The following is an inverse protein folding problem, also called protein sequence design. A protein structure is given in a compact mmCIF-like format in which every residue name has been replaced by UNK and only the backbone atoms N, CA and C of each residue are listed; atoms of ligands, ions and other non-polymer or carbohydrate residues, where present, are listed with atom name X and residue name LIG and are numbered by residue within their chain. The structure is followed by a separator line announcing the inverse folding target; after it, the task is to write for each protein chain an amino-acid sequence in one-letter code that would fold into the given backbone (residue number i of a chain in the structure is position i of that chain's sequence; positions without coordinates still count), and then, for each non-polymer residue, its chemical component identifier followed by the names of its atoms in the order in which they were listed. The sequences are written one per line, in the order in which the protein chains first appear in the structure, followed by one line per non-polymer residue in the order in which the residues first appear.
data_IF_926566068318
#
_entry.id   IF_926566068318
#
_cell.length_a   1.000
_cell.length_b   1.000
_cell.length_c   1.000
_cell.angle_alpha   90.00
_cell.angle_beta   90.00
_cell.angle_gamma   90.00
#
_symmetry.space_group_name_H-M   'P 1'
#
loop_
_entity.id
_entity.type
_entity.pdbx_description
1 polymer ?
#
# COMPACT_ATOMS: atom_id res chain seq x y z
N UNK A 1 35.61 -16.85 2.29
CA UNK A 1 36.45 -15.91 2.89
C UNK A 1 36.60 -15.49 4.14
N UNK A 2 35.13 -15.90 4.95
CA UNK A 2 35.35 -15.22 5.91
C UNK A 2 35.91 -16.08 7.63
N UNK A 3 36.60 -16.62 6.92
CA UNK A 3 37.20 -18.22 8.17
C UNK A 3 38.91 -17.96 7.98
N UNK A 4 39.65 -16.54 7.34
CA UNK A 4 41.39 -16.30 7.31
C UNK A 4 41.73 -14.96 7.73
N UNK A 5 40.82 -14.45 9.05
CA UNK A 5 41.27 -13.48 9.68
C UNK A 5 41.19 -13.44 11.02
N UNK A 6 41.50 -14.58 11.87
CA UNK A 6 41.80 -14.63 12.87
C UNK A 6 43.42 -14.57 13.48
N UNK A 7 43.92 -14.42 13.00
CA UNK A 7 45.51 -14.54 12.57
C UNK A 7 46.49 -13.27 13.22
N UNK A 8 45.92 -12.11 12.91
CA UNK A 8 46.21 -11.44 12.91
C UNK A 8 45.70 -10.35 14.05
N UNK A 9 46.37 -9.78 15.42
CA UNK A 9 45.49 -9.01 16.36
C UNK A 9 45.63 -7.92 16.19
N UNK A 10 44.59 -7.28 15.25
CA UNK A 10 43.77 -6.05 14.91
C UNK A 10 42.44 -6.41 15.71
N UNK A 11 42.73 -5.38 17.13
CA UNK A 11 41.22 -5.01 17.68
C UNK A 11 40.98 -4.16 16.87
N UNK A 12 40.17 -5.12 15.95
CA UNK A 12 38.76 -4.23 15.04
C UNK A 12 37.69 -3.91 16.32
N UNK A 13 37.94 -2.64 16.69
CA UNK A 13 36.74 -1.97 18.15
C UNK A 13 36.02 -1.25 17.00
N UNK A 14 34.63 -2.83 16.75
CA UNK A 14 33.57 -2.33 16.21
C UNK A 14 32.62 -1.06 16.96
N UNK A 15 32.86 0.30 16.59
CA UNK A 15 32.08 1.09 17.15
C UNK A 15 30.53 0.33 17.47
N UNK A 16 30.35 0.15 18.51
CA UNK A 16 28.93 0.20 19.30
C UNK A 16 28.21 0.78 18.87
N UNK A 17 27.74 1.01 17.82
CA UNK A 17 26.52 1.85 17.01
C UNK A 17 25.22 1.27 17.77
N UNK A 18 24.90 1.91 18.80
CA UNK A 18 23.44 1.65 18.97
C UNK A 18 22.44 1.14 17.87
N UNK A 19 22.20 0.02 18.36
CA UNK A 19 21.07 -0.04 17.02
C UNK A 19 20.45 0.80 17.64
N UNK A 20 19.08 1.28 16.20
CA UNK A 20 18.19 2.56 16.33
C UNK A 20 17.48 1.52 17.08
N UNK A 21 16.80 1.88 18.58
CA UNK A 21 15.44 0.81 18.83
C UNK A 21 14.47 1.29 17.99
N UNK A 22 13.61 0.41 17.71
CA UNK A 22 12.35 0.09 16.77
C UNK A 22 11.65 0.72 18.05
N UNK A 23 10.82 1.65 17.29
CA UNK A 23 9.11 1.87 18.17
C UNK A 23 8.64 0.75 18.79
N UNK A 24 7.81 0.97 19.51
CA UNK A 24 7.23 -0.46 20.24
C UNK A 24 6.05 -0.72 19.15
N UNK A 25 5.65 0.21 18.33
CA UNK A 25 4.16 0.49 17.17
C UNK A 25 5.45 -0.68 15.94
N UNK A 26 6.59 -0.34 15.28
CA UNK A 26 6.85 -0.63 14.24
C UNK A 26 7.18 -2.15 14.81
N UNK A 27 7.66 -2.35 16.27
CA UNK A 27 8.13 -3.92 16.61
C UNK A 27 6.62 -4.90 16.44
N UNK A 28 5.87 -4.33 17.17
CA UNK A 28 4.32 -5.08 16.84
C UNK A 28 3.89 -5.22 15.93
N UNK A 29 4.16 -4.54 14.61
CA UNK A 29 4.10 -4.28 13.24
C UNK A 29 4.72 -5.70 12.79
N UNK A 30 5.51 -5.74 12.62
CA UNK A 30 6.38 -6.97 12.22
C UNK A 30 6.22 -7.88 12.76
N UNK A 31 6.18 -8.15 13.92
CA UNK A 31 5.39 -9.43 14.64
C UNK A 31 4.32 -9.64 14.07
N UNK A 32 3.17 -9.18 13.97
CA UNK A 32 2.17 -9.45 13.62
C UNK A 32 2.03 -9.44 12.22
N UNK A 33 3.22 -8.89 10.97
CA UNK A 33 3.20 -9.24 9.46
C UNK A 33 4.20 -10.85 9.88
N UNK A 34 4.99 -11.14 10.28
CA UNK A 34 5.73 -12.51 10.33
C UNK A 34 5.15 -13.81 10.78
N UNK A 35 3.60 -13.72 11.62
CA UNK A 35 2.45 -14.44 11.73
C UNK A 35 1.35 -14.22 10.95
N UNK A 36 1.70 -13.27 9.47
CA UNK A 36 0.27 -12.76 8.44
C UNK A 36 -0.75 -12.52 9.15
N UNK A 37 -0.30 -11.75 10.04
CA UNK A 37 -1.70 -11.15 11.03
C UNK A 37 -1.60 -9.67 9.99
N UNK A 38 -1.92 -9.55 9.18
CA UNK A 38 -2.35 -8.50 8.40
C UNK A 38 -2.93 -7.00 9.65
N UNK A 39 -4.22 -7.72 10.02
CA UNK A 39 -5.40 -7.22 11.24
C UNK A 39 -4.58 -6.49 12.15
N UNK A 40 -3.55 -7.26 13.08
CA UNK A 40 -2.63 -6.98 13.94
C UNK A 40 -1.84 -6.04 13.52
N UNK A 41 -1.21 -5.74 12.30
CA UNK A 41 0.17 -4.97 11.99
C UNK A 41 -0.58 -3.74 11.77
N UNK A 42 -1.94 -3.56 10.78
CA UNK A 42 -2.37 -3.08 10.27
C UNK A 42 -2.86 -2.13 11.77
N UNK A 43 -3.53 -2.45 12.78
CA UNK A 43 -3.80 -1.93 13.91
C UNK A 43 -2.48 -1.09 14.45
N UNK A 44 -1.42 -1.66 14.40
CA UNK A 44 0.13 -1.46 15.30
C UNK A 44 0.50 -0.13 14.36
N UNK A 45 0.64 -0.17 12.86
CA UNK A 45 0.23 1.19 12.11
C UNK A 45 -0.81 2.30 12.85
N UNK A 46 -1.59 1.42 12.87
CA UNK A 46 -2.81 3.20 13.48
C UNK A 46 -2.22 3.64 14.86
N UNK A 47 -1.90 2.96 15.17
CA UNK A 47 -1.53 3.50 16.81
C UNK A 47 -0.37 4.40 16.51
N UNK A 48 0.62 3.89 15.84
CA UNK A 48 2.00 4.80 15.32
C UNK A 48 1.43 6.00 14.86
N UNK A 49 0.51 6.17 13.73
CA UNK A 49 0.14 7.18 13.18
C UNK A 49 -0.65 8.19 13.94
N UNK A 50 -1.25 7.56 15.58
CA UNK A 50 -2.12 8.33 16.56
C UNK A 50 -1.42 9.24 17.38
N UNK A 51 0.31 8.69 17.15
CA UNK A 51 1.38 9.21 17.94
C UNK A 51 2.29 10.32 17.45
N UNK A 52 2.40 10.11 16.19
CA UNK A 52 3.79 10.61 14.78
C UNK A 52 2.30 10.85 13.57
N UNK A 53 1.30 11.18 13.56
CA UNK A 53 0.34 11.40 12.27
C UNK A 53 1.29 11.20 10.84
N UNK A 54 2.59 12.36 10.72
CA UNK A 54 3.59 12.13 9.39
C UNK A 54 4.39 11.25 9.53
N UNK A 55 4.44 9.90 10.33
CA UNK A 55 5.46 8.68 10.20
C UNK A 55 4.84 8.03 8.41
N UNK A 56 6.07 8.30 8.29
CA UNK A 56 6.23 7.80 6.35
C UNK A 56 5.67 6.09 6.54
N UNK A 57 6.85 5.85 7.38
CA UNK A 57 6.85 4.19 7.54
C UNK A 57 5.47 3.60 7.95
N UNK A 58 4.48 4.25 8.80
CA UNK A 58 3.60 3.75 9.25
C UNK A 58 2.43 4.06 8.24
N UNK A 59 2.26 5.36 7.60
CA UNK A 59 1.44 5.19 6.61
C UNK A 59 1.83 4.08 5.15
N UNK A 60 2.88 3.80 5.09
CA UNK A 60 2.61 2.84 3.92
C UNK A 60 2.52 1.41 4.45
N UNK A 61 3.12 0.85 5.43
CA UNK A 61 2.66 0.07 6.49
C UNK A 61 1.16 -0.43 6.34
N UNK A 62 0.72 0.91 6.39
CA UNK A 62 -1.01 0.37 6.87
C UNK A 62 -1.81 0.06 5.85
N UNK A 63 -1.27 1.11 4.45
CA UNK A 63 -1.81 1.15 3.75
C UNK A 63 -1.69 -0.02 3.05
N UNK A 64 -0.75 -1.21 2.94
CA UNK A 64 0.02 -2.15 2.60
C UNK A 64 -1.03 -3.61 3.23
N UNK A 65 -1.40 -3.51 4.28
CA UNK A 65 -1.62 -4.35 5.49
C UNK A 65 -3.15 -4.05 4.82
N UNK A 66 -4.28 -2.90 4.55
CA UNK A 66 -5.40 -2.83 4.63
C UNK A 66 -5.37 -3.24 2.79
N UNK A 67 -4.34 -2.77 2.09
CA UNK A 67 -4.83 -3.52 1.11
C UNK A 67 -4.68 -5.15 0.66
N UNK A 68 -3.93 -5.80 1.22
CA UNK A 68 -3.67 -7.51 1.89
C UNK A 68 -5.39 -7.38 2.38
N UNK A 69 -5.76 -7.11 3.45
CA UNK A 69 -7.10 -7.22 3.94
C UNK A 69 -8.38 -7.61 2.87
N UNK A 70 -8.54 -6.20 2.31
CA UNK A 70 -9.56 -5.93 1.31
C UNK A 70 -9.68 -7.21 0.00
N UNK A 71 -8.20 -7.74 -0.24
CA UNK A 71 -7.87 -8.91 -1.33
C UNK A 71 -7.86 -10.05 -0.88
N UNK A 72 -8.15 -10.20 0.42
CA UNK A 72 -7.56 -11.90 1.33
C UNK A 72 -9.04 -12.74 0.66
N UNK A 73 -9.88 -12.08 0.81
CA UNK A 73 -11.32 -13.11 0.45
C UNK A 73 -11.81 -13.25 -1.02
N UNK A 74 -10.83 -12.33 -1.76
CA UNK A 74 -11.93 -12.44 -2.94
C UNK A 74 -11.36 -13.16 -4.07
N UNK A 75 -11.85 -14.02 -4.84
CA UNK A 75 -11.46 -14.43 -6.35
C UNK A 75 -11.05 -13.42 -7.09
N UNK A 76 -9.55 -13.39 -7.41
CA UNK A 76 -9.18 -12.88 -8.13
C UNK A 76 -9.88 -12.58 -9.89
N UNK A 77 -10.01 -13.81 -10.39
CA UNK A 77 -10.26 -13.42 -11.53
C UNK A 77 -11.80 -13.10 -11.61
N UNK A 78 -12.47 -13.65 -10.68
CA UNK A 78 -13.88 -13.32 -10.66
C UNK A 78 -14.71 -12.46 -10.57
N UNK A 79 -13.75 -11.48 -9.17
CA UNK A 79 -13.58 -10.59 -9.16
C UNK A 79 -13.79 -9.52 -10.45
N UNK A 80 -12.57 -9.19 -11.12
CA UNK A 80 -12.46 -8.20 -12.05
C UNK A 80 -13.46 -8.63 -13.14
N UNK A 81 -13.72 -9.51 -13.68
CA UNK A 81 -14.37 -10.35 -14.76
C UNK A 81 -16.00 -9.78 -14.27
N UNK A 82 -16.28 -9.64 -12.99
CA UNK A 82 -17.49 -8.99 -12.63
C UNK A 82 -17.27 -7.71 -12.44
N UNK A 83 -16.30 -7.12 -12.43
CA UNK A 83 -16.30 -5.11 -12.36
C UNK A 83 -16.46 -5.17 -14.36
N UNK A 84 -15.65 -6.25 -15.11
CA UNK A 84 -15.58 -5.54 -16.66
C UNK A 84 -17.07 -5.86 -17.09
N UNK A 85 -17.79 -6.73 -16.66
CA UNK A 85 -19.65 -6.87 -16.46
C UNK A 85 -19.97 -5.93 -16.28
N UNK A 86 -19.80 -4.95 -14.89
CA UNK A 86 -20.14 -3.87 -14.46
C UNK A 86 -19.59 -2.56 -14.55
N UNK A 87 -19.59 -2.02 -15.14
CA UNK A 87 -18.66 -0.74 -15.46
C UNK A 87 -19.24 0.47 -14.34
N UNK A 88 -20.22 0.72 -14.09
CA UNK A 88 -20.86 1.67 -13.29
C UNK A 88 -21.12 1.28 -11.65
N UNK A 89 -20.60 -0.36 -11.81
CA UNK A 89 -20.91 -0.49 -9.98
C UNK A 89 -19.88 -0.06 -9.27
N UNK A 90 -19.71 0.95 -8.20
CA UNK A 90 -18.25 0.95 -7.96
C UNK A 90 -17.85 0.15 -7.41
N UNK A 91 -18.40 0.14 -6.48
CA UNK A 91 -17.92 -1.57 -5.35
C UNK A 91 -17.13 -2.18 -6.03
N UNK A 92 -17.65 -3.19 -7.40
CA UNK A 92 -16.60 -4.16 -7.95
C UNK A 92 -16.06 -3.75 -8.87
N UNK A 93 -15.64 -2.33 -9.19
CA UNK A 93 -14.55 -1.57 -9.53
C UNK A 93 -13.23 -1.11 -8.73
N UNK A 94 -13.96 -0.86 -7.34
CA UNK A 94 -13.21 -0.96 -6.22
C UNK A 94 -11.93 -1.75 -6.11
N UNK A 95 -12.93 -3.20 -6.09
CA UNK A 95 -12.36 -4.35 -5.16
C UNK A 95 -11.46 -4.54 -6.46
N UNK A 96 -11.91 -4.51 -7.92
CA UNK A 96 -10.93 -4.65 -9.57
C UNK A 96 -9.52 -4.14 -9.20
N UNK A 97 -9.62 -2.95 -8.37
CA UNK A 97 -8.74 -2.03 -8.67
C UNK A 97 -7.80 -2.63 -7.27
N UNK A 98 -8.16 -2.71 -6.17
CA UNK A 98 -7.40 -3.45 -5.34
C UNK A 98 -6.38 -4.38 -5.39
N UNK A 99 -7.18 -5.39 -6.51
CA UNK A 99 -6.31 -7.21 -6.91
C UNK A 99 -5.41 -6.05 -7.84
N UNK A 100 -6.01 -5.48 -9.06
CA UNK A 100 -4.98 -5.06 -9.95
C UNK A 100 -3.98 -4.51 -9.56
N UNK A 101 -3.66 -3.89 -8.24
CA UNK A 101 -2.78 -3.14 -7.83
C UNK A 101 -1.78 -4.14 -7.20
N UNK A 102 -2.32 -5.05 -6.19
CA UNK A 102 -1.97 -6.34 -5.31
C UNK A 102 -0.70 -7.04 -7.08
N UNK A 103 -1.58 -7.11 -7.62
CA UNK A 103 -0.75 -7.80 -8.93
C UNK A 103 0.13 -6.98 -9.86
N UNK A 104 0.74 -5.63 -9.48
CA UNK A 104 1.24 -5.10 -10.85
C UNK A 104 1.05 -4.59 -11.76
N UNK A 105 -0.55 -4.92 -11.99
CA UNK A 105 -1.09 -4.06 -13.13
C UNK A 105 -2.00 -2.57 -13.12
N UNK A 106 -0.41 -1.47 -12.82
CA UNK A 106 -1.59 -0.19 -12.01
C UNK A 106 -2.22 0.55 -13.00
N UNK A 107 -1.51 0.58 -14.42
CA UNK A 107 -2.52 1.29 -15.56
C UNK A 107 -4.14 1.00 -15.43
N UNK A 108 -4.30 -0.77 -15.11
CA UNK A 108 -5.91 -1.25 -15.32
C UNK A 108 -6.83 -0.60 -14.17
N UNK A 109 -5.90 -0.67 -13.02
CA UNK A 109 -6.18 -0.12 -11.47
C UNK A 109 -6.55 1.47 -11.65
N UNK A 110 -5.63 1.97 -11.81
CA UNK A 110 -6.11 3.47 -12.20
C UNK A 110 -7.18 4.21 -13.31
N UNK A 111 -6.81 3.36 -14.23
CA UNK A 111 -8.22 3.67 -15.70
C UNK A 111 -9.31 3.62 -15.35
N UNK A 112 -9.44 2.37 -13.94
CA UNK A 112 -10.75 1.96 -13.74
C UNK A 112 -11.50 2.90 -13.16
N UNK A 113 -10.36 3.08 -11.83
CA UNK A 113 -11.02 4.07 -10.78
C UNK A 113 -11.21 5.98 -11.47
N UNK A 114 -10.54 6.24 -12.06
CA UNK A 114 -10.15 7.27 -12.95
C UNK A 114 -12.09 7.40 -13.68
N UNK A 115 -11.78 6.39 -14.07
CA UNK A 115 -13.33 6.13 -15.04
C UNK A 115 -14.55 6.29 -14.14
N UNK A 116 -14.39 5.45 -12.67
CA UNK A 116 -15.42 5.98 -12.09
C UNK A 116 -15.57 7.63 -11.47
N UNK A 117 -14.57 8.30 -10.97
CA UNK A 117 -14.11 8.92 -10.15
C UNK A 117 -14.85 10.76 -11.38
N UNK A 118 -14.96 10.07 -12.67
CA UNK A 118 -15.65 11.08 -14.00
C UNK A 118 -17.21 10.58 -14.38
N UNK A 119 -17.25 9.55 -14.23
CA UNK A 119 -19.11 8.93 -14.25
C UNK A 119 -20.09 8.86 -13.29
N UNK A 120 -19.27 9.29 -11.74
CA UNK A 120 -19.78 9.32 -10.28
C UNK A 120 -20.09 10.48 -10.30
N UNK A 121 -20.89 10.84 -9.18
CA UNK A 121 -21.14 12.04 -8.53
C UNK A 121 -21.83 12.03 -6.97
N UNK A 122 -20.91 13.40 -6.08
CA UNK A 122 -21.39 13.10 -4.82
C UNK A 122 -20.63 12.21 -4.35
N UNK A 123 -20.60 11.38 -3.33
CA UNK A 123 -20.64 10.70 -2.34
C UNK A 123 -19.37 9.31 -3.03
N UNK A 124 -20.37 9.22 -4.05
CA UNK A 124 -19.58 7.78 -5.15
C UNK A 124 -18.27 8.67 -5.93
N UNK A 125 -18.22 9.96 -6.61
CA UNK A 125 -17.47 10.31 -6.95
C UNK A 125 -16.73 10.88 -5.26
N UNK A 126 -16.65 11.04 -4.44
CA UNK A 126 -15.93 11.02 -3.14
C UNK A 126 -14.74 10.04 -2.57
N UNK A 127 -15.67 8.66 -2.63
CA UNK A 127 -15.48 7.47 -2.19
C UNK A 127 -14.16 6.82 -3.24
N UNK A 128 -14.64 6.75 -5.17
CA UNK A 128 -13.98 6.72 -5.95
C UNK A 128 -12.17 7.76 -6.05
N UNK A 129 -12.33 8.69 -5.62
CA UNK A 129 -11.31 9.67 -5.65
C UNK A 129 -10.47 9.02 -4.37
N UNK A 130 -10.91 9.02 -3.63
CA UNK A 130 -10.22 8.81 -1.95
C UNK A 130 -9.22 7.07 -2.11
N UNK A 131 -10.30 6.36 -2.79
CA UNK A 131 -9.44 5.06 -3.01
C UNK A 131 -8.57 4.69 -3.93
N UNK A 132 -8.61 5.81 -5.22
CA UNK A 132 -7.85 5.96 -6.52
C UNK A 132 -6.39 6.67 -5.33
N UNK A 133 -6.74 7.67 -4.31
CA UNK A 133 -4.97 8.19 -3.64
C UNK A 133 -4.86 7.62 -2.50
N UNK A 134 -5.77 6.31 -1.65
CA UNK A 134 -4.95 5.37 -1.08
C UNK A 134 -3.96 4.30 -2.06
N UNK A 135 -4.57 4.11 -3.09
CA UNK A 135 -3.71 3.17 -3.84
C UNK A 135 -2.42 3.64 -4.51
N UNK A 136 -2.48 5.04 -5.18
CA UNK A 136 -1.25 5.89 -5.32
C UNK A 136 -0.07 5.73 -4.12
N UNK A 137 -0.62 5.94 -3.03
CA UNK A 137 0.43 5.65 -2.20
C UNK A 137 0.93 4.23 -1.63
N UNK A 138 0.98 3.26 -2.74
CA UNK A 138 1.45 2.20 -2.24
C UNK A 138 2.39 1.73 -4.14
N UNK A 139 2.61 2.70 -4.86
CA UNK A 139 2.95 1.85 -6.17
C UNK A 139 4.09 3.33 -5.88
N UNK A 140 5.22 3.21 -6.54
CA UNK A 140 6.49 3.43 -6.81
C UNK A 140 6.37 4.88 -7.29
N UNK A 141 6.76 5.94 -6.52
CA UNK A 141 6.23 7.50 -7.64
C UNK A 141 6.86 7.80 -8.51
N UNK A 142 7.79 7.13 -9.57
CA UNK A 142 8.57 6.97 -10.34
C UNK A 142 7.87 6.43 -11.61
N UNK A 143 6.84 5.36 -11.24
CA UNK A 143 5.83 4.52 -11.88
C UNK A 143 5.57 5.92 -12.96
N UNK A 144 6.15 5.12 -14.49
CA UNK A 144 5.07 6.23 -15.41
C UNK A 144 3.42 6.04 -15.44
N UNK A 145 2.96 4.70 -14.97
CA UNK A 145 1.43 5.14 -14.67
C UNK A 145 0.74 5.87 -14.31
N UNK A 146 1.49 5.30 -12.61
CA UNK A 146 0.90 6.44 -11.48
C UNK A 146 1.41 7.91 -12.08
N UNK A 147 2.58 8.57 -12.77
CA UNK A 147 2.51 9.67 -13.17
C UNK A 147 1.34 10.29 -13.82
N UNK A 148 1.12 9.29 -14.92
CA UNK A 148 -0.10 9.67 -15.59
C UNK A 148 -1.48 9.70 -15.02
N UNK A 149 -1.64 8.87 -14.08
CA UNK A 149 -3.29 8.71 -13.56
C UNK A 149 -3.08 9.93 -12.70
N UNK A 150 -1.78 10.36 -11.77
CA UNK A 150 -2.12 11.84 -11.05
C UNK A 150 -2.66 13.35 -12.07
N UNK A 151 -1.74 13.33 -13.03
CA UNK A 151 -2.20 14.40 -14.29
C UNK A 151 -3.79 13.97 -14.90
N UNK A 152 -4.39 12.89 -15.13
CA UNK A 152 -5.51 12.79 -15.05
C UNK A 152 -6.71 13.05 -14.21
N UNK A 153 -6.46 12.52 -13.14
CA UNK A 153 -7.38 13.23 -11.55
C UNK A 153 -7.19 14.72 -11.84
N UNK A 154 -6.22 15.11 -11.73
CA UNK A 154 -6.01 16.97 -11.60
C UNK A 154 -6.80 17.46 -12.81
N UNK A 155 -7.05 16.90 -14.16
CA UNK A 155 -8.00 17.20 -14.92
C UNK A 155 -9.16 17.05 -15.09
N UNK A 156 -9.49 16.37 -14.29
CA UNK A 156 -10.61 15.65 -14.00
C UNK A 156 -11.43 16.31 -13.27
N UNK A 157 -10.75 17.05 -12.21
CA UNK A 157 -11.40 17.76 -10.96
C UNK A 157 -11.39 19.24 -11.23
N UNK A 158 -10.43 19.80 -12.47
CA UNK A 158 -10.97 21.07 -12.95
C UNK A 158 -11.26 21.42 -14.45
#
# INVERSE_FOLDING_TARGET
IFKIAKEKGMKVEVPDVPEPKLEPEEAAAFSALEKGDFSGAAMAYRNWLARVPDEPMAKIGLAQCELRLRIEALDFERTIKSADAKPDSLQDQLMAADIEVATGRHKSAFDRLLRSVMSSSGEEKARAKEHLLLLFQLVDPRDPDLIKARQSLASALF
#
